data_IF_776480779983
#
_entry.id   IF_776480779983
#
_cell.length_a   1.000
_cell.length_b   1.000
_cell.length_c   1.000
_cell.angle_alpha   90.00
_cell.angle_beta   90.00
_cell.angle_gamma   90.00
#
_symmetry.space_group_name_H-M   'P 1'
#
loop_
_entity.id
_entity.type
_entity.pdbx_description
1 polymer ?
#
# COMPACT_ATOMS: atom_id res chain seq x y z
N UNK A 1 -21.88 6.06 -12.19
CA UNK A 1 -21.65 6.94 -10.90
C UNK A 1 -23.06 7.32 -10.41
N UNK A 2 -22.84 6.34 -9.00
CA UNK A 2 -24.08 7.02 -8.40
C UNK A 2 -23.61 7.76 -7.37
N UNK A 3 -24.76 9.20 -7.70
CA UNK A 3 -24.71 10.37 -7.17
C UNK A 3 -25.87 10.65 -6.86
N UNK A 4 -26.18 10.04 -6.02
CA UNK A 4 -27.24 10.58 -4.81
C UNK A 4 -27.40 12.37 -4.63
N UNK A 5 -28.46 12.93 -4.40
CA UNK A 5 -28.55 14.42 -4.25
C UNK A 5 -27.85 14.98 -3.00
N UNK A 6 -27.15 16.11 -3.25
CA UNK A 6 -26.12 16.72 -2.64
C UNK A 6 -27.23 16.76 -0.73
N UNK A 7 -28.29 16.68 -0.66
CA UNK A 7 -29.14 16.80 0.39
C UNK A 7 -29.42 15.32 1.08
N UNK A 8 -29.27 14.25 -0.01
CA UNK A 8 -29.30 12.85 1.00
C UNK A 8 -28.27 12.48 0.90
N UNK A 9 -26.88 13.04 1.16
CA UNK A 9 -25.56 12.26 1.26
C UNK A 9 -25.84 12.93 2.70
N UNK A 10 -26.05 14.13 3.27
CA UNK A 10 -25.91 13.99 4.73
C UNK A 10 -26.88 13.46 5.19
N UNK A 11 -28.01 12.68 5.41
CA UNK A 11 -28.88 11.71 5.58
C UNK A 11 -28.59 10.19 5.69
N UNK A 12 -27.32 10.02 4.44
CA UNK A 12 -27.29 8.85 4.39
C UNK A 12 -25.85 8.27 5.38
N UNK A 13 -25.96 7.27 5.94
CA UNK A 13 -24.81 6.53 6.44
C UNK A 13 -23.93 6.30 5.47
N UNK A 14 -23.04 6.80 4.24
CA UNK A 14 -22.66 6.40 3.78
C UNK A 14 -20.92 5.65 4.33
N UNK A 15 -20.71 4.08 4.00
CA UNK A 15 -19.69 3.69 4.67
C UNK A 15 -18.63 4.39 4.84
N UNK A 16 -18.02 4.83 5.99
CA UNK A 16 -16.77 5.82 5.53
C UNK A 16 -15.96 5.22 4.58
N UNK A 17 -15.31 6.17 3.82
CA UNK A 17 -13.77 6.01 2.95
C UNK A 17 -12.70 5.09 3.98
N UNK A 18 -12.94 3.86 3.93
CA UNK A 18 -11.72 3.41 4.90
C UNK A 18 -10.46 3.60 3.74
N UNK A 19 -9.56 4.66 4.51
CA UNK A 19 -8.54 4.76 3.78
C UNK A 19 -7.92 4.10 3.92
N UNK A 20 -7.16 3.04 2.70
CA UNK A 20 -6.39 2.42 2.62
C UNK A 20 -5.24 3.05 1.74
N UNK A 21 -4.22 2.49 2.70
CA UNK A 21 -2.55 3.09 2.71
C UNK A 21 -2.04 2.03 1.50
N UNK A 22 -2.09 3.17 0.25
CA UNK A 22 -1.28 2.15 -0.68
C UNK A 22 0.27 2.61 -0.65
N UNK A 23 0.93 2.99 0.35
CA UNK A 23 2.18 2.81 0.42
C UNK A 23 2.86 1.18 0.37
N UNK A 24 3.65 0.99 0.02
CA UNK A 24 4.60 -0.07 -0.44
C UNK A 24 5.50 -0.34 1.08
N UNK A 25 5.28 -1.58 1.56
CA UNK A 25 6.12 -2.14 2.48
C UNK A 25 6.75 -2.78 2.69
N UNK A 26 7.66 -3.07 3.14
CA UNK A 26 9.33 -3.96 3.24
C UNK A 26 8.77 -5.24 3.74
N UNK A 27 9.36 -6.06 3.13
CA UNK A 27 9.00 -7.37 3.39
C UNK A 27 10.44 -7.98 4.76
N UNK A 28 11.34 -7.41 4.91
CA UNK A 28 12.18 -7.44 6.20
C UNK A 28 11.20 -6.98 7.69
N UNK A 29 10.87 -5.49 7.57
CA UNK A 29 10.02 -5.17 8.47
C UNK A 29 8.86 -5.14 8.39
N UNK A 30 8.26 -5.51 7.79
CA UNK A 30 6.91 -4.91 7.26
C UNK A 30 6.18 -4.08 7.68
N UNK A 31 6.69 -2.88 7.98
CA UNK A 31 6.58 -1.69 7.60
C UNK A 31 6.54 -0.51 6.52
N UNK A 32 5.73 0.47 6.66
CA UNK A 32 5.44 1.51 5.37
C UNK A 32 7.01 2.10 4.99
N UNK A 33 7.26 2.05 3.60
CA UNK A 33 8.51 2.64 3.23
C UNK A 33 8.39 3.75 2.37
N UNK A 34 8.99 5.06 2.27
CA UNK A 34 8.60 6.02 1.33
C UNK A 34 10.19 5.52 0.23
N UNK A 35 10.79 5.38 0.73
CA UNK A 35 12.20 4.54 -0.54
C UNK A 35 12.33 3.16 0.26
N UNK A 36 12.77 2.22 -1.15
CA UNK A 36 13.67 0.48 -1.04
C UNK A 36 13.60 0.51 -2.13
N UNK A 37 14.50 -0.72 -2.04
CA UNK A 37 15.49 -1.45 -2.98
C UNK A 37 14.27 -2.53 -3.76
N UNK A 38 14.08 -2.65 -4.93
CA UNK A 38 13.72 -4.23 -5.87
C UNK A 38 14.52 -5.02 -5.98
N UNK A 39 14.25 -5.98 -5.92
CA UNK A 39 14.82 -7.32 -6.92
C UNK A 39 14.54 -7.52 -8.10
N UNK A 40 15.55 -7.30 -9.10
CA UNK A 40 14.99 -7.76 -10.78
C UNK A 40 14.73 -8.86 -10.86
N UNK A 41 14.96 -9.55 -9.81
CA UNK A 41 14.58 -11.21 -10.17
C UNK A 41 13.18 -11.59 -9.79
N UNK A 42 13.01 -12.15 -8.35
CA UNK A 42 11.36 -11.66 -7.62
C UNK A 42 10.59 -10.31 -7.52
N UNK A 43 11.07 -9.70 -7.82
CA UNK A 43 10.36 -7.78 -7.28
C UNK A 43 9.81 -7.65 -6.14
N UNK A 44 10.40 -8.26 -5.14
CA UNK A 44 10.27 -8.51 -3.85
C UNK A 44 11.17 -7.44 -3.51
N UNK A 45 10.30 -6.32 -2.45
CA UNK A 45 10.77 -5.08 -1.68
C UNK A 45 11.04 -4.55 -0.44
N UNK A 46 12.87 -4.32 -0.62
CA UNK A 46 13.81 -3.87 1.06
C UNK A 46 13.88 -3.01 1.25
N UNK A 47 13.99 -2.97 2.42
CA UNK A 47 14.27 -1.70 3.09
C UNK A 47 15.90 -0.80 3.45
N UNK A 48 16.78 -2.04 3.06
CA UNK A 48 18.08 -1.99 2.87
C UNK A 48 18.98 -2.48 1.20
N UNK A 49 19.60 -2.24 1.39
CA UNK A 49 20.42 -2.73 -0.34
C UNK A 49 20.95 -4.16 0.16
N UNK A 50 20.66 -5.21 0.24
CA UNK A 50 21.60 -6.49 -0.05
C UNK A 50 21.35 -7.17 -1.00
N UNK A 51 23.03 -7.55 -1.04
CA UNK A 51 23.99 -7.77 -2.56
C UNK A 51 22.79 -8.99 -2.67
N UNK A 52 22.22 -10.21 -1.86
CA UNK A 52 21.15 -11.38 -2.25
C UNK A 52 20.33 -10.86 -1.84
N UNK A 53 18.83 -11.35 -2.76
CA UNK A 53 17.87 -11.51 -1.83
C UNK A 53 17.58 -12.32 -1.43
N UNK A 54 17.11 -12.66 -0.03
CA UNK A 54 16.52 -13.46 0.57
C UNK A 54 15.50 -14.31 0.42
N UNK A 55 14.86 -13.53 -0.55
CA UNK A 55 13.63 -14.58 -1.20
C UNK A 55 14.17 -15.35 -2.54
N UNK A 56 15.47 -14.87 -2.95
CA UNK A 56 15.25 -15.61 -4.21
C UNK A 56 16.77 -16.42 -4.44
N UNK A 57 17.68 -16.05 -3.55
CA UNK A 57 18.83 -16.58 -3.08
C UNK A 57 20.36 -16.04 -3.12
#
# INVERSE_FOLDING_TARGET
IFGTDLHSRAVLQLPRTAGVDFRASCFCHKETIDMGYICCVCLSIFCKSEKRCSSCG
#
